data_IF_494082526232
#
_entry.id   IF_494082526232
#
_cell.length_a   1.000
_cell.length_b   1.000
_cell.length_c   1.000
_cell.angle_alpha   90.00
_cell.angle_beta   90.00
_cell.angle_gamma   90.00
#
_symmetry.space_group_name_H-M   'P 1'
#
loop_
_entity.id
_entity.type
_entity.pdbx_description
1 polymer ?
#
# COMPACT_ATOMS: atom_id res chain seq x y z
N UNK A 1 -17.16 53.78 -31.72
CA UNK A 1 -15.73 53.98 -31.25
C UNK A 1 -16.09 52.45 -30.98
N UNK A 2 -15.17 51.66 -31.09
CA UNK A 2 -15.05 50.60 -30.52
C UNK A 2 -14.49 50.29 -28.88
N UNK A 3 -15.24 49.08 -28.24
CA UNK A 3 -14.72 48.64 -27.42
C UNK A 3 -14.74 47.24 -27.53
N UNK A 4 -13.41 46.71 -27.17
CA UNK A 4 -12.82 45.15 -27.69
C UNK A 4 -13.20 44.06 -26.12
N UNK A 5 -14.15 42.97 -26.49
CA UNK A 5 -14.22 41.89 -25.74
C UNK A 5 -12.64 41.17 -26.11
N UNK A 6 -11.99 41.36 -25.26
CA UNK A 6 -10.90 40.28 -25.40
C UNK A 6 -11.61 39.08 -24.02
N UNK A 7 -11.29 38.15 -25.24
CA UNK A 7 -11.30 36.77 -24.36
C UNK A 7 -9.73 36.46 -23.45
N UNK A 8 -10.28 37.05 -22.37
CA UNK A 8 -9.03 36.48 -21.78
C UNK A 8 -8.87 34.51 -22.02
N UNK A 9 -7.45 34.20 -22.75
CA UNK A 9 -7.50 33.06 -22.91
C UNK A 9 -6.91 32.22 -21.37
N UNK A 10 -7.69 31.41 -21.07
CA UNK A 10 -6.61 30.76 -19.84
C UNK A 10 -5.73 29.83 -20.08
N UNK A 11 -4.45 30.55 -19.51
CA UNK A 11 -3.06 29.89 -20.18
C UNK A 11 -2.53 28.88 -18.95
N UNK A 12 -3.34 28.11 -18.20
CA UNK A 12 -2.72 27.62 -17.41
C UNK A 12 -3.39 26.04 -17.50
N UNK A 13 -3.84 25.38 -17.92
CA UNK A 13 -4.10 24.11 -18.00
C UNK A 13 -3.08 23.33 -18.89
N UNK A 14 -2.68 21.83 -18.50
CA UNK A 14 -1.64 21.41 -19.21
C UNK A 14 -2.01 20.76 -20.17
N UNK A 15 -1.23 20.60 -21.19
CA UNK A 15 -1.40 20.09 -22.76
C UNK A 15 -2.39 18.91 -22.63
N UNK A 16 -3.56 18.27 -22.97
CA UNK A 16 -3.96 17.09 -23.08
C UNK A 16 -3.05 16.41 -24.28
N UNK A 17 -2.54 15.49 -24.25
CA UNK A 17 -2.29 14.24 -25.27
C UNK A 17 -3.20 13.61 -25.41
N UNK A 18 -3.70 13.07 -26.66
CA UNK A 18 -4.65 11.96 -27.11
C UNK A 18 -3.58 11.09 -27.75
N UNK A 19 -3.84 9.79 -27.82
CA UNK A 19 -3.16 8.60 -28.57
C UNK A 19 -2.65 8.41 -30.06
N UNK A 20 -3.62 9.22 -30.80
CA UNK A 20 -3.17 9.89 -32.07
C UNK A 20 -1.81 11.11 -32.25
N UNK A 21 -1.50 11.84 -30.81
CA UNK A 21 -0.32 13.01 -31.19
C UNK A 21 0.74 11.43 -30.95
N UNK A 22 0.85 9.93 -30.96
CA UNK A 22 1.56 9.58 -30.28
C UNK A 22 2.41 8.55 -32.16
N UNK A 23 3.67 8.85 -32.05
CA UNK A 23 4.51 7.78 -33.32
C UNK A 23 3.22 6.28 -33.10
N UNK A 24 2.71 6.41 -34.63
CA UNK A 24 1.90 5.55 -34.84
C UNK A 24 2.71 4.17 -35.53
N UNK A 25 2.42 2.84 -35.09
CA UNK A 25 3.08 1.63 -35.76
C UNK A 25 3.02 1.65 -37.00
N UNK A 26 2.74 2.32 -37.98
CA UNK A 26 2.34 1.85 -38.96
C UNK A 26 2.89 3.03 -40.10
N UNK A 27 3.90 4.00 -39.52
CA UNK A 27 4.75 5.24 -39.72
C UNK A 27 6.58 4.66 -39.22
N UNK A 28 6.68 3.36 -38.68
CA UNK A 28 8.18 2.88 -38.40
C UNK A 28 8.71 3.78 -37.70
N UNK A 29 8.19 4.69 -36.31
CA UNK A 29 8.87 5.43 -35.43
C UNK A 29 10.18 4.77 -35.28
N UNK A 30 11.13 5.71 -34.82
CA UNK A 30 12.43 5.11 -33.85
C UNK A 30 12.22 4.34 -32.85
N UNK A 31 13.33 3.46 -32.03
CA UNK A 31 13.02 2.80 -31.02
C UNK A 31 12.85 3.79 -29.76
N UNK A 32 13.99 5.17 -30.02
CA UNK A 32 13.93 6.61 -29.39
C UNK A 32 12.87 6.91 -28.82
N UNK A 33 11.96 7.16 -30.08
CA UNK A 33 10.63 7.86 -29.92
C UNK A 33 9.24 6.70 -29.29
N UNK A 34 9.77 5.56 -29.47
CA UNK A 34 8.55 4.71 -28.54
C UNK A 34 8.86 4.64 -27.11
N UNK A 35 9.83 4.51 -27.12
CA UNK A 35 10.18 4.72 -25.59
C UNK A 35 10.16 5.91 -25.00
N UNK A 36 10.36 6.99 -25.16
CA UNK A 36 10.02 8.44 -25.01
C UNK A 36 8.20 8.55 -24.74
N UNK A 37 7.49 7.91 -25.53
CA UNK A 37 6.29 7.72 -25.41
C UNK A 37 5.55 7.02 -24.10
N UNK A 38 6.07 5.60 -24.09
CA UNK A 38 6.31 4.75 -23.58
C UNK A 38 6.23 5.26 -21.74
N UNK A 39 7.24 6.20 -21.98
CA UNK A 39 7.52 7.09 -20.91
C UNK A 39 6.75 8.01 -20.29
N UNK A 40 5.43 8.54 -20.97
CA UNK A 40 4.95 9.38 -20.95
C UNK A 40 3.57 9.11 -20.43
N UNK A 41 3.30 7.32 -20.92
CA UNK A 41 2.39 6.40 -20.40
C UNK A 41 2.85 5.88 -18.84
N UNK A 42 3.69 6.18 -18.33
CA UNK A 42 4.18 5.65 -16.94
C UNK A 42 2.79 5.87 -16.55
N UNK A 43 2.19 5.01 -15.49
CA UNK A 43 1.14 5.58 -14.50
C UNK A 43 1.68 6.70 -13.37
N UNK A 44 1.10 7.55 -12.80
CA UNK A 44 1.51 8.27 -11.44
C UNK A 44 0.82 6.54 -10.17
N UNK A 45 1.86 6.38 -9.32
CA UNK A 45 1.40 5.42 -8.72
C UNK A 45 0.35 6.04 -7.84
N UNK A 46 -0.74 5.48 -7.78
CA UNK A 46 -2.15 5.56 -6.80
C UNK A 46 -1.99 5.98 -5.86
N UNK A 47 -1.57 7.33 -5.63
CA UNK A 47 -1.79 7.89 -4.35
C UNK A 47 -3.05 7.56 -3.61
N UNK A 48 -3.24 7.12 -2.43
CA UNK A 48 -4.35 6.98 -1.76
C UNK A 48 -4.49 8.65 -0.78
N UNK A 49 -5.34 9.18 -1.45
CA UNK A 49 -5.51 10.33 -0.89
C UNK A 49 -5.29 11.52 -1.89
N UNK A 50 -5.84 12.48 -2.19
CA UNK A 50 -6.16 13.66 -3.03
C UNK A 50 -5.18 14.18 -3.40
N UNK A 51 -4.07 13.59 -3.99
CA UNK A 51 -2.69 14.43 -4.41
C UNK A 51 -2.85 13.61 -5.78
N UNK A 52 -3.29 14.15 -6.78
CA UNK A 52 -2.78 13.69 -8.28
C UNK A 52 -1.37 14.57 -8.24
N UNK A 53 0.19 13.93 -8.23
CA UNK A 53 1.23 14.34 -8.98
C UNK A 53 0.68 14.86 -10.13
N UNK A 54 0.60 16.48 -10.68
CA UNK A 54 0.59 17.13 -11.73
C UNK A 54 1.62 16.56 -12.62
N UNK A 55 1.46 15.83 -13.70
CA UNK A 55 2.54 15.91 -14.72
C UNK A 55 2.37 17.31 -15.75
N UNK A 56 3.44 17.60 -16.06
CA UNK A 56 3.41 19.09 -17.22
C UNK A 56 2.32 18.07 -18.46
N UNK A 57 2.23 17.33 -18.27
CA UNK A 57 1.09 16.74 -19.75
C UNK A 57 0.80 15.50 -19.12
N UNK A 58 -0.84 15.89 -19.71
CA UNK A 58 -1.98 14.74 -19.10
C UNK A 58 -2.37 13.96 -20.42
N UNK A 59 -2.10 12.46 -20.55
CA UNK A 59 -2.64 11.69 -21.47
C UNK A 59 -3.95 11.08 -21.15
N UNK A 60 -4.68 11.61 -22.35
CA UNK A 60 -6.25 11.12 -22.19
C UNK A 60 -6.03 9.45 -22.29
N UNK A 61 -6.65 8.88 -21.45
CA UNK A 61 -6.92 7.41 -21.20
C UNK A 61 -7.70 6.67 -22.05
N UNK A 62 -8.09 7.08 -23.18
CA UNK A 62 -9.01 6.69 -23.74
C UNK A 62 -8.50 6.37 -25.19
N UNK A 63 -8.14 5.00 -25.52
CA UNK A 63 -7.54 4.59 -26.88
C UNK A 63 -5.88 4.11 -26.30
N UNK A 64 -5.58 4.20 -25.10
CA UNK A 64 -4.29 4.04 -24.28
C UNK A 64 -4.31 2.51 -24.43
N UNK A 65 -4.98 1.70 -24.23
CA UNK A 65 -4.92 -0.10 -24.02
C UNK A 65 -4.81 -0.42 -25.00
N UNK A 66 -5.78 0.59 -26.20
CA UNK A 66 -5.61 -0.28 -27.51
C UNK A 66 -4.45 0.11 -28.67
N UNK A 67 -3.66 1.29 -28.24
CA UNK A 67 -2.20 1.90 -28.44
C UNK A 67 -0.88 0.91 -27.93
N UNK A 68 -1.02 0.82 -26.94
CA UNK A 68 -0.21 -0.21 -26.24
C UNK A 68 -0.31 -1.73 -26.44
N UNK A 69 -1.83 -2.10 -26.35
CA UNK A 69 -1.71 -3.68 -27.83
C UNK A 69 -1.48 -4.02 -28.69
N UNK A 70 -1.19 -2.23 -29.90
CA UNK A 70 -1.07 -2.68 -30.96
C UNK A 70 1.09 -2.48 -31.11
N UNK A 71 1.63 -1.94 -29.81
CA UNK A 71 2.92 -2.04 -29.83
C UNK A 71 3.25 -3.74 -29.81
N UNK A 72 2.56 -4.14 -28.52
CA UNK A 72 2.95 -5.59 -28.51
C UNK A 72 2.44 -6.36 -29.00
N UNK A 73 1.45 -6.01 -30.21
CA UNK A 73 1.08 -7.27 -31.38
C UNK A 73 2.44 -6.80 -32.47
N UNK A 74 2.92 -6.02 -32.62
CA UNK A 74 4.20 -5.22 -33.65
C UNK A 74 5.31 -6.57 -33.86
N UNK A 75 5.32 -6.76 -34.26
CA UNK A 75 6.91 -7.81 -34.91
C UNK A 75 8.12 -6.45 -34.55
N UNK A 76 7.65 -5.38 -34.49
CA UNK A 76 8.94 -4.37 -34.89
C UNK A 76 10.39 -4.41 -35.91
N UNK A 77 10.03 -5.17 -36.94
CA UNK A 77 11.09 -5.36 -38.08
C UNK A 77 11.47 -4.30 -38.54
N UNK A 78 11.54 -3.30 -38.32
CA UNK A 78 12.14 -1.75 -38.85
C UNK A 78 13.29 -1.97 -37.45
N UNK A 79 13.44 -2.20 -36.56
CA UNK A 79 14.20 -2.46 -35.46
C UNK A 79 15.16 -2.99 -35.50
N UNK A 80 16.36 -2.54 -35.74
CA UNK A 80 17.47 -4.36 -36.10
C UNK A 80 17.67 -4.54 -34.77
N UNK A 81 17.93 -4.12 -33.67
CA UNK A 81 18.59 -4.69 -32.03
C UNK A 81 17.11 -5.16 -31.77
N UNK A 82 17.66 -6.51 -31.14
CA UNK A 82 16.43 -7.28 -30.73
C UNK A 82 16.37 -7.20 -29.42
N UNK A 83 17.50 -6.43 -28.56
CA UNK A 83 17.38 -6.11 -27.02
C UNK A 83 16.57 -5.39 -27.01
N UNK A 84 16.97 -3.68 -27.69
CA UNK A 84 15.61 -2.82 -27.90
C UNK A 84 14.30 -3.34 -28.25
N UNK A 85 14.03 -4.29 -29.15
CA UNK A 85 12.51 -4.93 -29.06
C UNK A 85 12.01 -5.19 -28.06
N UNK A 86 12.85 -6.42 -27.56
CA UNK A 86 12.25 -6.87 -25.89
C UNK A 86 12.06 -5.67 -25.10
N UNK A 87 12.93 -4.13 -25.06
CA UNK A 87 12.74 -3.70 -24.02
C UNK A 87 11.65 -2.58 -23.98
N UNK A 88 11.31 -2.49 -25.74
CA UNK A 88 10.34 -1.93 -26.20
C UNK A 88 9.08 -2.37 -25.84
N UNK A 89 8.69 -3.88 -26.14
CA UNK A 89 7.98 -4.59 -25.70
C UNK A 89 7.47 -4.86 -23.88
N UNK A 90 8.80 -4.83 -23.66
CA UNK A 90 8.47 -5.04 -22.05
C UNK A 90 7.96 -3.93 -21.31
N UNK A 91 8.32 -2.67 -21.43
CA UNK A 91 7.56 -1.25 -21.63
C UNK A 91 6.19 -1.82 -21.64
N UNK A 92 5.54 -1.74 -22.95
CA UNK A 92 4.89 -1.70 -23.27
C UNK A 92 3.74 -2.33 -22.73
N UNK A 93 4.42 -3.75 -22.37
CA UNK A 93 3.23 -4.81 -21.74
C UNK A 93 3.07 -4.29 -20.13
N UNK A 94 4.23 -3.86 -19.32
CA UNK A 94 4.48 -3.13 -17.72
C UNK A 94 2.87 -2.05 -18.17
N UNK A 95 2.81 -1.06 -18.77
CA UNK A 95 1.80 0.20 -19.11
C UNK A 95 0.34 -0.67 -19.18
N UNK A 96 0.20 -1.52 -20.00
CA UNK A 96 -1.09 -2.25 -20.23
C UNK A 96 -1.41 -2.91 -18.34
N UNK A 97 -0.33 -3.37 -18.38
CA UNK A 97 -0.70 -4.87 -16.89
C UNK A 97 -0.74 -3.51 -15.46
N UNK A 98 -0.28 -2.03 -15.59
CA UNK A 98 -0.21 -1.63 -14.49
C UNK A 98 -1.99 -0.30 -14.89
N UNK A 99 -2.61 -0.67 -15.90
CA UNK A 99 -3.49 -0.41 -16.64
C UNK A 99 -4.81 -1.39 -16.13
N UNK A 100 -4.44 -2.74 -15.43
CA UNK A 100 -5.39 -3.96 -16.12
C UNK A 100 -6.09 -4.34 -13.93
N UNK A 101 -5.93 -3.36 -13.58
CA UNK A 101 -5.74 -3.15 -12.10
C UNK A 101 -5.28 -4.03 -11.57
N UNK A 102 -5.47 -3.11 -10.04
CA UNK A 102 -4.12 -3.67 -8.95
C UNK A 102 -3.68 -4.59 -8.62
N UNK A 103 -4.28 -5.83 -9.09
CA UNK A 103 -3.84 -7.15 -8.72
C UNK A 103 -3.11 -7.98 -10.24
N UNK A 104 -3.12 -6.65 -10.91
CA UNK A 104 -2.33 -7.28 -12.25
C UNK A 104 -0.86 -6.60 -12.74
N UNK A 105 -1.03 -5.17 -11.49
CA UNK A 105 -0.39 -4.46 -11.52
C UNK A 105 1.34 -5.19 -11.43
N UNK A 106 2.49 -4.72 -11.79
CA UNK A 106 3.87 -5.27 -11.58
C UNK A 106 3.90 -4.64 -10.15
N UNK A 107 5.42 -5.49 -9.59
CA UNK A 107 5.84 -5.07 -8.38
C UNK A 107 6.01 -3.53 -8.40
N UNK A 108 5.75 -3.08 -7.33
CA UNK A 108 6.23 -1.49 -7.53
C UNK A 108 6.21 -0.83 -6.16
N UNK A 109 7.25 0.27 -5.94
CA UNK A 109 6.93 0.93 -4.66
C UNK A 109 6.01 1.94 -4.75
N UNK A 110 4.57 1.81 -3.57
CA UNK A 110 4.34 3.58 -3.92
C UNK A 110 4.24 4.60 -2.27
N UNK A 111 4.35 4.97 -2.82
CA UNK A 111 3.66 6.32 -1.45
C UNK A 111 2.32 6.61 -0.72
N UNK A 112 2.35 6.57 0.59
CA UNK A 112 1.37 6.71 1.26
C UNK A 112 1.45 7.60 2.08
N UNK A 113 0.95 9.06 1.98
CA UNK A 113 0.39 10.04 2.67
C UNK A 113 -0.46 9.92 3.99
N UNK A 114 0.51 9.50 5.33
CA UNK A 114 -0.73 9.31 6.09
C UNK A 114 -1.32 10.60 6.79
N UNK A 115 -0.14 12.23 6.92
CA UNK A 115 -0.76 13.53 6.79
C UNK A 115 0.52 14.31 6.30
N UNK A 116 0.23 15.73 6.26
CA UNK A 116 1.20 16.39 6.02
C UNK A 116 2.34 16.42 6.19
N UNK A 117 3.40 15.54 6.50
CA UNK A 117 4.23 15.85 6.94
C UNK A 117 4.66 14.26 7.26
N UNK A 118 3.90 13.78 7.18
CA UNK A 118 4.02 11.76 7.06
C UNK A 118 3.70 11.00 5.61
N UNK A 119 4.96 10.78 4.82
CA UNK A 119 4.77 9.98 3.60
C UNK A 119 5.16 8.79 3.81
N UNK A 120 4.53 7.27 4.05
CA UNK A 120 5.26 5.76 4.33
C UNK A 120 5.72 5.48 2.46
N UNK A 121 6.59 4.73 2.70
CA UNK A 121 7.10 3.79 1.32
C UNK A 121 7.27 2.41 1.52
N UNK A 122 6.16 1.82 0.81
CA UNK A 122 5.65 0.57 0.87
C UNK A 122 5.98 -0.33 -0.67
N UNK A 123 6.79 -1.36 -0.72
CA UNK A 123 6.92 -2.05 -1.75
C UNK A 123 6.31 -2.93 -2.11
N UNK A 124 5.19 -3.58 -2.83
CA UNK A 124 4.37 -4.08 -2.96
C UNK A 124 4.77 -4.96 -4.71
N UNK A 125 4.88 -6.21 -4.07
CA UNK A 125 5.40 -7.22 -4.99
C UNK A 125 3.84 -7.71 -6.13
N UNK A 126 4.45 -8.03 -7.45
CA UNK A 126 3.27 -8.70 -7.83
C UNK A 126 2.57 -9.73 -7.22
N UNK A 127 0.94 -9.62 -7.46
CA UNK A 127 0.56 -10.38 -6.94
C UNK A 127 0.94 -11.91 -7.61
N UNK A 128 1.66 -13.18 -7.21
CA UNK A 128 1.94 -14.36 -7.14
C UNK A 128 1.32 -15.03 -6.33
N UNK A 129 0.68 -15.99 -6.59
CA UNK A 129 -0.20 -17.04 -5.90
C UNK A 129 -1.40 -16.26 -5.00
N UNK A 130 -1.10 -17.06 -4.05
CA UNK A 130 -2.48 -16.78 -2.91
C UNK A 130 -1.88 -15.33 -1.46
N UNK A 131 -0.96 -14.27 -1.82
CA UNK A 131 -0.31 -13.25 -1.09
C UNK A 131 -0.86 -12.27 -0.83
N UNK A 132 -2.45 -12.59 -0.97
CA UNK A 132 -3.13 -11.24 -0.24
C UNK A 132 -2.65 -9.96 0.87
N UNK A 133 -1.80 -11.06 1.73
CA UNK A 133 -0.90 -9.33 2.64
C UNK A 133 0.40 -8.91 1.70
N UNK A 134 0.93 -8.90 1.06
CA UNK A 134 1.60 -8.21 0.05
C UNK A 134 1.09 -7.09 -0.76
N UNK A 135 -0.03 -6.47 -0.65
CA UNK A 135 -0.84 -5.00 -0.82
C UNK A 135 -1.24 -4.82 0.29
N UNK A 136 -1.32 -3.44 0.14
CA UNK A 136 -1.70 -2.79 1.47
C UNK A 136 -3.24 -2.16 1.17
N UNK A 137 -3.79 -2.36 2.33
CA UNK A 137 -5.64 -2.08 1.89
C UNK A 137 -6.27 -1.06 2.48
N UNK A 138 -7.21 -0.57 2.20
CA UNK A 138 -7.70 0.98 2.66
C UNK A 138 -8.12 0.94 4.26
N UNK A 139 -8.25 -0.23 4.52
CA UNK A 139 -8.51 -0.03 6.22
C UNK A 139 -7.45 0.32 6.91
N UNK A 140 -5.90 -0.19 6.34
CA UNK A 140 -4.63 0.04 7.27
C UNK A 140 -4.80 1.66 7.00
N UNK A 141 -4.56 2.45 5.52
CA UNK A 141 -4.26 3.49 5.72
C UNK A 141 -5.22 4.46 6.15
N UNK A 142 -6.91 4.19 6.40
CA UNK A 142 -7.70 4.51 7.49
C UNK A 142 -7.08 4.74 8.83
N UNK A 143 -6.77 3.42 9.24
CA UNK A 143 -6.20 3.52 10.77
C UNK A 143 -5.27 4.41 10.80
N UNK A 144 -3.99 4.68 9.87
CA UNK A 144 -2.94 5.12 9.62
C UNK A 144 -3.18 6.16 10.06
N UNK A 145 -4.22 7.35 9.81
CA UNK A 145 -4.32 8.24 9.22
C UNK A 145 -4.68 8.71 10.95
N UNK A 146 -5.86 7.73 11.22
CA UNK A 146 -6.75 8.03 12.98
C UNK A 146 -5.58 7.85 14.04
N UNK A 147 -4.12 7.08 13.97
CA UNK A 147 -3.08 6.96 14.66
C UNK A 147 -3.07 7.95 15.67
N UNK A 148 -2.98 9.74 15.10
CA UNK A 148 -2.58 10.73 15.82
C UNK A 148 -3.63 11.20 16.50
N UNK A 149 -5.00 10.99 16.14
CA UNK A 149 -6.42 11.35 16.99
C UNK A 149 -6.26 10.00 18.46
N UNK A 150 -5.49 8.68 17.89
CA UNK A 150 -5.78 7.64 18.89
C UNK A 150 -4.49 7.75 19.70
N UNK A 151 -3.46 8.30 19.59
CA UNK A 151 -2.17 8.79 20.85
C UNK A 151 -2.90 9.16 22.32
N UNK A 152 -3.83 9.66 22.00
CA UNK A 152 -4.37 10.14 23.74
C UNK A 152 -4.80 9.20 24.29
N UNK A 153 -5.43 7.94 23.71
CA UNK A 153 -6.38 6.76 24.01
C UNK A 153 -5.54 5.85 24.15
N UNK A 154 -4.47 5.79 23.30
CA UNK A 154 -3.47 4.22 23.77
C UNK A 154 -2.30 4.47 24.49
N UNK A 155 -1.96 3.89 24.37
CA UNK A 155 -0.63 3.95 25.86
C UNK A 155 0.64 3.63 25.44
N UNK A 156 1.10 4.68 24.37
CA UNK A 156 2.28 4.31 23.72
C UNK A 156 3.65 4.60 24.20
N UNK A 157 3.08 5.60 25.12
CA UNK A 157 4.21 5.99 26.23
C UNK A 157 4.82 4.80 27.09
N UNK A 158 4.33 4.03 27.86
CA UNK A 158 3.85 3.22 28.62
C UNK A 158 4.38 1.11 28.21
N UNK A 159 4.35 1.40 26.98
CA UNK A 159 5.74 0.30 26.46
C UNK A 159 5.20 -0.13 24.81
N UNK A 160 5.78 -1.66 24.79
CA UNK A 160 5.88 -2.18 23.45
C UNK A 160 4.18 -1.75 23.03
N UNK A 161 4.15 -1.61 21.27
CA UNK A 161 2.91 -2.28 20.41
C UNK A 161 3.18 -2.91 19.76
N UNK A 162 2.27 -3.98 19.17
CA UNK A 162 2.13 -5.40 18.11
C UNK A 162 1.33 -4.60 17.07
N UNK A 163 1.54 -4.76 15.91
CA UNK A 163 1.11 -5.21 15.38
C UNK A 163 0.76 -6.25 14.60
N UNK A 164 -0.83 -6.74 14.95
CA UNK A 164 -1.21 -8.30 14.05
C UNK A 164 -1.54 -8.33 12.82
N UNK A 165 -0.91 -8.84 12.00
CA UNK A 165 -1.35 -9.04 10.41
C UNK A 165 -0.88 -7.94 9.71
N UNK A 166 0.42 -7.35 10.05
CA UNK A 166 0.75 -6.35 9.44
C UNK A 166 0.70 -6.31 8.13
N UNK A 167 0.71 -7.13 7.28
CA UNK A 167 0.96 -7.29 5.64
C UNK A 167 2.24 -6.60 4.97
N UNK A 168 1.82 -5.53 4.76
CA UNK A 168 2.79 -4.64 3.80
C UNK A 168 3.59 -3.54 5.28
N UNK A 169 3.45 -3.40 6.32
CA UNK A 169 3.46 -2.26 7.53
C UNK A 169 3.34 -0.98 7.56
N UNK A 170 2.07 -0.75 7.09
CA UNK A 170 1.57 0.63 6.81
C UNK A 170 1.57 1.20 8.23
N UNK A 171 0.27 0.59 8.89
CA UNK A 171 -0.12 1.01 10.45
C UNK A 171 0.85 0.99 11.24
N UNK A 172 1.83 -0.11 11.59
CA UNK A 172 2.99 -0.11 12.42
C UNK A 172 4.29 0.92 12.23
N UNK A 173 4.08 0.91 10.99
CA UNK A 173 5.42 1.94 10.36
C UNK A 173 4.87 3.78 11.08
N UNK A 174 3.74 3.49 10.69
CA UNK A 174 3.26 5.10 11.07
C UNK A 174 2.92 5.16 12.45
N UNK A 175 2.89 4.05 13.26
CA UNK A 175 2.86 4.46 14.81
C UNK A 175 3.92 4.29 15.33
N UNK A 176 4.82 3.70 14.74
CA UNK A 176 6.02 4.09 15.31
C UNK A 176 6.49 5.45 15.16
N UNK A 177 6.43 5.96 13.46
CA UNK A 177 6.73 7.38 13.37
C UNK A 177 5.93 8.92 14.01
N UNK A 178 4.18 8.27 14.33
CA UNK A 178 3.58 9.07 15.06
C UNK A 178 3.46 8.87 16.72
N UNK A 179 3.78 7.78 17.04
CA UNK A 179 3.80 7.56 18.67
C UNK A 179 5.35 8.06 19.08
N UNK A 180 6.30 8.03 17.93
CA UNK A 180 7.46 7.68 18.60
C UNK A 180 7.87 6.52 19.74
N UNK A 181 6.79 5.11 19.31
CA UNK A 181 7.06 4.24 20.20
C UNK A 181 7.61 2.99 19.57
N UNK A 182 8.08 1.92 20.09
CA UNK A 182 8.61 0.70 19.83
C UNK A 182 7.38 -0.26 19.36
N UNK A 183 7.66 -0.52 18.45
CA UNK A 183 6.81 -1.43 17.51
C UNK A 183 6.99 -2.61 16.75
N UNK A 184 6.75 -3.64 17.18
CA UNK A 184 6.81 -4.99 16.41
C UNK A 184 5.52 -5.01 15.85
N UNK A 185 6.09 -5.09 14.22
CA UNK A 185 5.38 -5.24 13.11
C UNK A 185 4.97 -7.35 13.16
N UNK A 186 4.03 -7.78 12.97
CA UNK A 186 4.30 -9.23 12.58
C UNK A 186 3.24 -9.61 11.66
N UNK A 187 3.35 -10.80 11.26
CA UNK A 187 2.93 -11.47 9.84
C UNK A 187 3.07 -13.23 9.84
N UNK A 188 2.40 -13.79 9.25
CA UNK A 188 3.14 -15.23 8.55
C UNK A 188 4.63 -14.94 7.95
N UNK A 189 5.08 -16.04 7.83
CA UNK A 189 6.82 -16.21 7.74
C UNK A 189 7.00 -15.57 6.36
N UNK A 190 5.55 -15.73 5.01
CA UNK A 190 5.95 -15.41 3.53
C UNK A 190 5.89 -14.38 3.54
N UNK A 191 5.82 -13.39 4.82
CA UNK A 191 4.49 -11.78 4.35
C UNK A 191 6.15 -11.05 5.46
N UNK A 192 6.80 -11.43 6.30
CA UNK A 192 8.07 -10.93 7.20
C UNK A 192 9.00 -10.55 6.22
N UNK A 193 9.51 -11.20 5.59
CA UNK A 193 10.64 -10.46 4.39
C UNK A 193 10.13 -9.04 3.59
N UNK A 194 8.70 -9.31 3.40
CA UNK A 194 8.75 -8.02 2.50
C UNK A 194 8.19 -6.56 3.25
N UNK A 195 7.57 -7.47 4.77
CA UNK A 195 7.56 -6.46 5.93
C UNK A 195 8.59 -5.91 5.79
N UNK A 196 9.68 -6.62 6.20
CA UNK A 196 11.41 -6.32 6.78
C UNK A 196 11.68 -4.94 5.80
N UNK A 197 11.74 -5.36 4.75
CA UNK A 197 11.91 -4.59 3.29
C UNK A 197 11.29 -3.10 3.79
N UNK A 198 10.08 -2.81 3.98
CA UNK A 198 9.09 -2.04 3.81
C UNK A 198 9.60 -1.26 5.61
N UNK A 199 10.16 -2.17 6.32
CA UNK A 199 10.51 -1.12 7.87
C UNK A 199 11.74 -0.41 7.35
N UNK A 200 12.87 -1.50 6.39
CA UNK A 200 14.05 -0.40 5.78
C UNK A 200 13.67 0.52 5.41
N UNK A 201 13.10 0.26 4.52
CA UNK A 201 12.71 1.67 3.31
C UNK A 201 12.59 3.08 4.10
N UNK A 202 11.43 2.78 5.31
CA UNK A 202 11.44 3.92 6.20
C UNK A 202 12.08 4.42 7.75
N UNK A 203 13.14 3.59 7.79
CA UNK A 203 14.10 3.84 8.66
C UNK A 203 14.51 4.73 9.38
N UNK A 204 14.74 6.14 8.58
CA UNK A 204 15.60 7.17 8.37
C UNK A 204 14.44 8.05 9.44
N UNK A 205 13.19 7.43 8.75
CA UNK A 205 11.97 8.27 9.31
C UNK A 205 11.52 7.91 10.48
N UNK A 206 11.69 6.32 10.79
CA UNK A 206 11.41 5.99 12.21
C UNK A 206 11.83 6.91 13.18
N UNK A 207 13.56 6.74 12.94
CA UNK A 207 14.57 7.07 13.60
C UNK A 207 14.35 8.82 13.88
N UNK A 208 14.19 9.29 13.06
CA UNK A 208 13.79 10.76 13.15
C UNK A 208 12.88 11.25 14.51
N UNK A 209 11.40 10.65 14.36
CA UNK A 209 10.39 10.60 14.93
C UNK A 209 10.75 9.99 16.34
N UNK A 210 11.91 9.31 16.73
CA UNK A 210 12.27 8.88 18.17
C UNK A 210 11.99 7.52 18.35
N UNK A 211 11.18 6.94 16.93
CA UNK A 211 10.12 5.15 16.79
C UNK A 211 11.83 4.37 16.71
N UNK A 212 10.56 2.97 17.14
CA UNK A 212 11.83 1.73 16.36
C UNK A 212 10.51 1.10 16.05
N UNK A 213 11.04 0.12 14.99
CA UNK A 213 10.57 -0.83 14.26
C UNK A 213 11.33 -2.08 14.32
N UNK A 214 10.44 -3.44 14.88
CA UNK A 214 10.80 -4.72 14.09
C UNK A 214 10.02 -5.88 13.74
N UNK A 215 10.30 -6.39 13.10
CA UNK A 215 9.74 -7.41 12.42
C UNK A 215 9.80 -8.79 12.65
N UNK A 216 8.58 -9.79 12.95
CA UNK A 216 8.70 -10.61 13.39
C UNK A 216 7.49 -11.61 12.86
N UNK A 217 7.42 -13.10 13.07
CA UNK A 217 6.89 -14.12 12.51
C UNK A 217 5.52 -13.99 13.71
N UNK A 218 4.54 -13.91 13.19
CA UNK A 218 3.40 -14.58 14.53
C UNK A 218 2.58 -15.19 13.91
N UNK A 219 2.09 -16.60 13.82
CA UNK A 219 1.08 -17.61 13.54
C UNK A 219 0.15 -17.61 14.16
N UNK A 220 -1.26 -16.90 13.72
CA UNK A 220 -1.98 -17.11 14.89
C UNK A 220 -2.76 -18.24 15.35
N UNK A 221 -2.47 -19.13 14.37
CA UNK A 221 -2.56 -20.84 14.82
C UNK A 221 -1.47 -21.28 15.27
N UNK A 222 -0.20 -20.62 15.46
CA UNK A 222 0.50 -21.54 15.90
C UNK A 222 1.33 -20.70 17.65
N UNK A 223 0.54 -21.55 18.42
CA UNK A 223 0.85 -20.58 20.09
C UNK A 223 2.48 -20.50 20.20
N UNK A 224 3.29 -21.19 20.01
CA UNK A 224 4.78 -21.47 20.25
C UNK A 224 5.32 -19.94 19.30
N UNK A 225 4.86 -19.16 18.54
CA UNK A 225 5.05 -17.63 17.95
C UNK A 225 4.57 -16.71 18.97
N UNK A 226 3.89 -17.07 19.38
CA UNK A 226 3.71 -15.85 20.52
C UNK A 226 4.22 -15.71 22.29
N UNK A 227 4.08 -14.92 23.07
CA UNK A 227 4.32 -14.49 23.70
C UNK A 227 4.47 -15.56 24.97
N UNK A 228 5.37 -16.16 25.37
CA UNK A 228 4.93 -17.18 26.79
C UNK A 228 5.30 -16.68 27.73
N UNK A 229 5.89 -15.46 28.22
CA UNK A 229 6.38 -15.17 29.36
C UNK A 229 5.75 -12.85 29.67
N UNK A 230 4.85 -12.91 30.46
CA UNK A 230 4.33 -11.59 31.04
C UNK A 230 5.50 -10.13 30.76
N UNK A 231 6.61 -10.72 30.44
CA UNK A 231 7.43 -9.74 30.64
C UNK A 231 7.65 -9.31 28.97
N UNK A 232 7.10 -10.34 28.01
CA UNK A 232 7.41 -10.26 26.69
C UNK A 232 6.00 -10.02 26.01
N UNK A 233 5.33 -9.82 26.75
CA UNK A 233 4.17 -8.66 26.29
C UNK A 233 4.14 -7.41 25.87
N UNK A 234 2.63 -6.97 25.12
CA UNK A 234 2.29 -5.55 24.89
C UNK A 234 1.52 -4.93 25.22
N UNK A 235 1.48 -3.31 25.37
CA UNK A 235 0.55 -2.70 26.05
C UNK A 235 -0.34 -2.31 24.92
N UNK A 236 0.13 -1.83 23.88
CA UNK A 236 -0.91 -2.03 22.93
C UNK A 236 -1.09 -2.94 21.60
N UNK A 237 -1.87 -2.92 21.16
CA UNK A 237 -2.10 -4.08 19.81
C UNK A 237 -2.49 -3.73 18.78
N UNK A 238 -2.45 -3.57 17.90
CA UNK A 238 -2.80 -2.64 16.47
C UNK A 238 -3.20 -3.65 15.70
N UNK A 239 -4.14 -3.60 14.68
CA UNK A 239 -4.73 -4.41 13.65
C UNK A 239 -5.83 -3.85 13.11
N UNK A 240 -5.50 -3.92 11.44
CA UNK A 240 -6.09 -3.27 9.97
C UNK A 240 -6.61 -4.88 9.39
N UNK A 241 -8.12 -4.80 9.25
CA UNK A 241 -9.08 -5.17 8.38
C UNK A 241 -8.33 -7.24 8.78
N UNK A 242 -8.43 -7.37 10.03
CA UNK A 242 -7.60 -9.10 9.71
C UNK A 242 -8.55 -10.20 10.11
N UNK A 243 -9.79 -9.98 9.60
CA UNK A 243 -11.00 -10.57 9.28
C UNK A 243 -11.91 -11.10 8.39
N UNK A 244 -11.40 -12.02 7.37
CA UNK A 244 -11.66 -12.49 6.04
C UNK A 244 -12.28 -14.12 5.91
N UNK A 245 -11.64 -14.96 7.04
CA UNK A 245 -12.89 -16.22 7.21
C UNK A 245 -12.99 -16.57 8.50
N UNK A 246 -13.99 -17.47 8.71
CA UNK A 246 -14.66 -17.99 9.85
C UNK A 246 -13.45 -17.89 10.92
N UNK A 247 -12.58 -18.86 10.70
CA UNK A 247 -11.66 -19.18 11.84
C UNK A 247 -11.24 -17.95 12.63
N UNK A 248 -10.88 -16.71 11.94
CA UNK A 248 -10.02 -15.59 12.15
C UNK A 248 -10.23 -15.27 13.85
N UNK A 249 -11.95 -14.90 13.85
CA UNK A 249 -12.05 -13.96 15.40
C UNK A 249 -11.53 -15.18 16.17
N UNK A 250 -11.20 -16.25 16.28
CA UNK A 250 -10.98 -17.41 17.55
C UNK A 250 -9.35 -16.92 17.85
N UNK A 251 -8.59 -17.14 16.24
CA UNK A 251 -7.15 -17.37 16.41
C UNK A 251 -7.02 -15.65 16.83
N UNK A 252 -7.51 -14.71 16.15
CA UNK A 252 -7.15 -13.60 16.35
C UNK A 252 -7.26 -13.26 18.38
N UNK A 253 -8.61 -13.75 18.64
CA UNK A 253 -8.85 -13.48 20.08
C UNK A 253 -7.64 -14.12 20.83
N UNK A 254 -7.09 -15.40 20.75
CA UNK A 254 -6.20 -16.00 20.98
C UNK A 254 -5.32 -15.47 21.09
N UNK A 255 -4.55 -14.77 19.91
CA UNK A 255 -3.39 -13.91 19.97
C UNK A 255 -3.19 -12.68 20.72
N UNK A 256 -4.74 -12.05 20.43
CA UNK A 256 -4.24 -10.79 21.21
C UNK A 256 -4.38 -11.15 22.69
N UNK A 257 -5.35 -12.21 23.51
CA UNK A 257 -5.42 -12.63 24.98
C UNK A 257 -3.78 -13.12 25.06
N UNK A 258 -3.29 -13.67 24.42
CA UNK A 258 -1.84 -14.02 24.82
C UNK A 258 -0.48 -12.74 24.70
N UNK A 259 -1.08 -12.21 23.58
CA UNK A 259 0.03 -10.99 23.72
C UNK A 259 0.11 -9.92 24.39
N UNK A 260 -1.55 -9.26 24.56
CA UNK A 260 -1.58 -8.51 25.85
C UNK A 260 -1.05 -8.47 26.90
N UNK A 261 -0.04 -7.03 27.56
CA UNK A 261 -0.43 -7.31 29.05
C UNK A 261 -1.18 -7.20 29.84
N UNK A 262 -1.46 -7.46 31.02
CA UNK A 262 -2.86 -7.26 31.44
C UNK A 262 -3.04 -6.30 32.85
N UNK A 263 -2.30 -4.62 32.16
CA UNK A 263 -2.49 -3.79 33.12
C UNK A 263 -3.44 -2.78 32.45
N UNK A 264 -3.49 -1.83 33.45
CA UNK A 264 -5.26 -1.18 33.22
C UNK A 264 -4.63 0.01 32.20
N UNK A 265 -3.30 -0.19 31.38
CA UNK A 265 -3.01 0.97 30.23
C UNK A 265 -3.44 -0.17 28.96
N UNK A 266 -3.02 -1.25 29.15
CA UNK A 266 -3.12 -2.21 27.79
C UNK A 266 -3.95 -1.74 26.91
N UNK A 267 -4.41 -1.34 25.68
CA UNK A 267 -5.59 -0.98 24.68
C UNK A 267 -5.29 -2.22 23.90
N UNK A 268 -6.66 -2.45 22.69
CA UNK A 268 -6.09 -2.93 21.58
C UNK A 268 -7.22 -2.39 20.72
N UNK A 269 -6.40 -1.78 19.44
CA UNK A 269 -7.20 -1.43 18.61
C UNK A 269 -7.57 -1.82 17.07
N UNK A 270 -8.64 -2.06 16.62
CA UNK A 270 -8.99 -2.66 15.26
C UNK A 270 -9.40 -1.96 14.21
N UNK A 271 -9.31 -1.78 12.93
CA UNK A 271 -9.71 -1.04 12.20
C UNK A 271 -10.46 -2.22 11.11
N UNK A 272 -12.03 -2.30 10.73
CA UNK A 272 -12.51 -2.87 10.26
C UNK A 272 -13.28 -2.48 9.02
N UNK A 273 -13.28 -2.97 7.90
CA UNK A 273 -13.50 -2.57 6.29
C UNK A 273 -15.27 -2.80 6.68
N UNK A 274 -16.06 -1.84 6.51
CA UNK A 274 -17.70 -1.89 6.67
C UNK A 274 -18.06 -3.20 4.98
N UNK A 275 -17.77 -4.51 5.48
CA UNK A 275 -18.24 -6.11 4.60
C UNK A 275 -19.53 -5.97 5.72
N UNK A 276 -20.58 -6.40 5.47
CA UNK A 276 -21.84 -6.92 5.88
C UNK A 276 -21.86 -8.17 6.23
N UNK A 277 -21.17 -9.19 4.72
CA UNK A 277 -20.74 -10.85 5.15
C UNK A 277 -20.12 -10.91 6.50
N UNK A 278 -19.04 -10.02 6.64
CA UNK A 278 -17.96 -10.90 7.95
C UNK A 278 -18.38 -10.13 9.21
N UNK A 279 -20.26 -9.40 9.45
CA UNK A 279 -20.81 -8.77 10.56
C UNK A 279 -20.91 -10.33 11.62
N UNK A 280 -21.12 -11.34 11.31
CA UNK A 280 -21.32 -12.16 12.30
C UNK A 280 -19.46 -12.60 13.14
N UNK A 281 -18.92 -12.64 12.24
CA UNK A 281 -17.36 -12.95 12.74
C UNK A 281 -16.84 -11.62 13.59
N UNK A 282 -17.35 -10.41 13.11
CA UNK A 282 -16.70 -9.60 14.25
C UNK A 282 -17.13 -9.16 14.94
N UNK A 283 -18.57 -9.85 14.97
CA UNK A 283 -19.20 -9.60 16.62
C UNK A 283 -18.68 -10.79 17.35
N UNK A 284 -18.31 -12.04 16.67
CA UNK A 284 -18.15 -12.90 17.65
C UNK A 284 -16.64 -12.75 17.85
N UNK A 285 -15.71 -12.02 17.39
CA UNK A 285 -14.36 -11.58 17.92
C UNK A 285 -14.62 -10.87 19.13
N UNK A 286 -15.82 -9.60 19.33
CA UNK A 286 -16.00 -8.29 19.92
C UNK A 286 -16.31 -9.52 21.20
N UNK A 287 -17.51 -10.57 21.24
CA UNK A 287 -17.63 -11.52 22.35
C UNK A 287 -16.29 -12.25 23.34
N UNK A 288 -15.57 -13.01 21.98
CA UNK A 288 -14.51 -13.31 22.52
C UNK A 288 -13.11 -12.35 23.80
N UNK A 289 -13.15 -11.37 22.88
CA UNK A 289 -12.22 -10.25 23.76
C UNK A 289 -12.95 -9.96 24.81
N UNK A 290 -14.09 -10.00 25.50
CA UNK A 290 -15.08 -9.42 26.42
C UNK A 290 -15.11 -10.50 27.39
N UNK A 291 -15.20 -11.75 26.73
CA UNK A 291 -15.61 -12.71 28.04
C UNK A 291 -14.58 -13.33 28.35
N UNK A 292 -13.09 -13.18 27.91
CA UNK A 292 -11.61 -13.34 28.53
C UNK A 292 -11.50 -15.11 27.83
N UNK A 293 -12.80 -15.41 27.63
CA UNK A 293 -12.50 -17.07 27.00
C UNK A 293 -12.24 -17.04 25.69
N UNK A 294 -10.77 -17.85 25.47
CA UNK A 294 -10.58 -18.47 24.21
C UNK A 294 -10.49 -20.03 24.12
#
# INVERSE_FOLDING_TARGET
MADSDGAAVDQDRPAQLHVFDFPQIYQKPTADSLLETLDLLVETPFAFGHEHVQRQQVVDPAGVPRYLTSIIASSLDWIQDDEVKERIWNEASLRLSARSGRNAAPSQTRSFRVNDALVIQLHEPSLTGDNLGLKTWASSLLLAKRLITLRAEVACDKGRVLELGAGTGLVGISAACLWGASVVLTDLPDIVPNLAKNVSLNSDLIVASGGEADTRVLDWSDVSTMPQHQSEKYHTIIAADPIYSPEHPNMLANAILRSLATDRWSRVVIEFPLREHYRPEQASLKRLLNDGEC
#
